data_IF_665970484042
#
_entry.id   IF_665970484042
#
_cell.length_a   1.000
_cell.length_b   1.000
_cell.length_c   1.000
_cell.angle_alpha   90.00
_cell.angle_beta   90.00
_cell.angle_gamma   90.00
#
_symmetry.space_group_name_H-M   'P 1'
#
loop_
_entity.id
_entity.type
_entity.pdbx_description
1 polymer ?
#
# COMPACT_ATOMS: atom_id res chain seq x y z
N UNK A 1 22.54 29.08 -2.05
CA UNK A 1 23.46 27.97 -2.79
C UNK A 1 22.91 28.29 -4.25
N UNK A 2 24.40 28.24 -4.75
CA UNK A 2 25.11 28.82 -5.87
C UNK A 2 24.91 27.43 -6.84
N UNK A 3 23.35 27.10 -7.19
CA UNK A 3 23.36 25.77 -8.10
C UNK A 3 24.11 25.49 -9.64
N UNK A 4 24.16 26.78 -9.77
CA UNK A 4 24.49 26.95 -11.63
C UNK A 4 26.25 26.65 -10.73
N UNK A 5 26.61 27.24 -9.97
CA UNK A 5 28.04 26.99 -9.89
C UNK A 5 28.40 24.99 -9.57
N UNK A 6 27.19 24.84 -8.95
CA UNK A 6 27.46 22.76 -8.71
C UNK A 6 27.30 22.18 -9.38
N UNK A 7 26.50 22.50 -10.54
CA UNK A 7 26.41 21.60 -11.78
C UNK A 7 27.29 22.05 -12.77
N UNK A 8 28.36 23.20 -12.87
CA UNK A 8 29.15 23.09 -13.48
C UNK A 8 30.32 22.75 -13.20
N UNK A 9 30.20 22.47 -11.76
CA UNK A 9 31.54 21.06 -11.10
C UNK A 9 31.29 19.76 -11.95
N UNK A 10 30.14 19.39 -11.44
CA UNK A 10 29.24 18.06 -11.69
C UNK A 10 29.61 17.46 -12.99
N UNK A 11 29.24 18.67 -13.65
CA UNK A 11 29.38 18.04 -15.27
C UNK A 11 31.48 18.16 -15.67
N UNK A 12 31.85 18.90 -15.02
CA UNK A 12 33.26 18.67 -15.03
C UNK A 12 34.44 17.18 -14.35
N UNK A 13 33.60 17.27 -13.46
CA UNK A 13 33.77 16.24 -12.21
C UNK A 13 33.45 14.55 -13.49
N UNK A 14 32.14 14.73 -13.82
CA UNK A 14 31.68 13.43 -14.35
C UNK A 14 32.38 13.49 -15.89
N UNK A 15 32.37 14.57 -16.48
CA UNK A 15 33.08 14.23 -18.00
C UNK A 15 34.68 14.26 -17.95
N UNK A 16 35.32 14.55 -16.62
CA UNK A 16 36.53 13.43 -16.54
C UNK A 16 36.43 11.91 -16.03
N UNK A 17 35.56 11.76 -15.48
CA UNK A 17 35.80 10.64 -14.95
C UNK A 17 34.33 9.81 -14.88
N UNK A 18 33.67 9.58 -15.86
CA UNK A 18 32.39 8.94 -15.99
C UNK A 18 31.60 8.26 -14.92
N UNK A 19 32.51 6.95 -14.52
CA UNK A 19 31.99 6.37 -13.15
C UNK A 19 31.40 7.46 -11.99
N UNK A 20 32.05 9.01 -11.63
CA UNK A 20 31.32 9.44 -10.95
C UNK A 20 29.99 9.77 -10.94
N UNK A 21 28.88 9.27 -11.90
CA UNK A 21 27.62 9.52 -12.43
C UNK A 21 27.20 8.26 -11.18
N UNK A 22 27.75 7.27 -10.74
CA UNK A 22 26.88 6.38 -10.21
C UNK A 22 27.60 6.24 -9.01
N UNK A 23 28.70 6.97 -8.40
CA UNK A 23 29.35 7.00 -7.23
C UNK A 23 28.80 7.12 -6.03
N UNK A 24 29.10 6.09 -5.12
CA UNK A 24 28.23 6.15 -3.58
C UNK A 24 28.72 7.22 -2.66
N UNK A 25 27.82 7.77 -1.63
CA UNK A 25 29.00 8.47 -0.78
C UNK A 25 28.79 7.20 0.61
N UNK A 26 29.91 7.57 1.09
CA UNK A 26 30.63 6.25 2.27
C UNK A 26 29.61 6.37 3.32
N UNK A 27 28.48 7.50 3.72
CA UNK A 27 27.79 7.54 4.91
C UNK A 27 26.38 6.72 4.62
N UNK A 28 25.61 6.91 3.99
CA UNK A 28 24.20 6.45 3.48
C UNK A 28 24.55 5.48 2.37
N UNK A 29 25.41 5.44 1.33
CA UNK A 29 25.29 4.89 0.11
C UNK A 29 24.39 5.80 -0.88
N UNK A 30 24.23 7.27 -0.87
CA UNK A 30 23.56 7.72 -1.91
C UNK A 30 24.43 8.35 -3.05
N UNK A 31 24.10 8.25 -4.09
CA UNK A 31 24.24 8.28 -5.44
C UNK A 31 24.18 9.88 -5.65
N UNK A 32 24.56 10.84 -6.55
CA UNK A 32 24.15 12.24 -6.81
C UNK A 32 23.01 12.38 -6.97
N UNK A 33 22.04 11.05 -7.64
CA UNK A 33 20.97 11.52 -8.11
C UNK A 33 19.94 11.43 -6.32
N UNK A 34 20.37 10.62 -5.63
CA UNK A 34 19.34 10.17 -4.58
C UNK A 34 19.81 11.47 -3.30
N UNK A 35 21.21 11.69 -3.28
CA UNK A 35 21.43 13.50 -2.38
C UNK A 35 20.37 14.25 -3.02
N UNK A 36 20.20 14.54 -4.15
CA UNK A 36 19.24 15.65 -4.57
C UNK A 36 17.81 15.62 -4.47
N UNK A 37 17.65 14.31 -4.71
CA UNK A 37 16.01 13.96 -4.64
C UNK A 37 15.67 14.17 -3.23
N UNK A 38 16.49 13.11 -2.43
CA UNK A 38 16.03 13.45 -1.05
C UNK A 38 16.55 14.82 0.14
N UNK A 39 16.48 15.68 -0.43
CA UNK A 39 17.32 16.99 -0.41
C UNK A 39 16.21 18.32 -0.74
N UNK A 40 15.23 18.54 0.51
CA UNK A 40 14.12 19.46 0.69
C UNK A 40 14.63 20.72 0.49
N UNK A 41 15.76 21.44 -0.26
CA UNK A 41 16.16 22.54 -0.60
C UNK A 41 16.59 22.92 -2.26
N UNK A 42 16.56 21.54 -3.25
CA UNK A 42 17.07 21.91 -3.75
C UNK A 42 15.78 22.39 -4.87
N UNK A 43 16.13 22.81 -6.49
CA UNK A 43 14.68 23.43 -7.12
C UNK A 43 14.48 21.90 -8.09
N UNK A 44 13.50 21.43 -8.62
CA UNK A 44 13.32 20.68 -9.71
C UNK A 44 13.41 21.25 -11.04
N UNK A 45 14.20 22.60 -10.80
CA UNK A 45 14.75 22.49 -12.51
C UNK A 45 16.28 22.34 -12.23
N UNK A 46 16.85 22.41 -10.90
CA UNK A 46 18.29 22.26 -10.73
C UNK A 46 18.30 20.13 -10.80
N UNK A 47 17.33 19.71 -10.15
CA UNK A 47 17.63 18.33 -10.29
C UNK A 47 16.98 17.70 -11.81
N UNK A 48 16.67 17.96 -12.73
CA UNK A 48 16.10 17.77 -14.07
C UNK A 48 17.53 18.39 -14.78
N UNK A 49 18.31 19.87 -14.47
CA UNK A 49 18.84 20.03 -15.52
C UNK A 49 20.58 18.97 -15.23
N UNK A 50 20.62 18.45 -13.54
CA UNK A 50 21.27 17.30 -13.17
C UNK A 50 21.14 15.86 -13.95
N UNK A 51 20.03 15.55 -13.92
CA UNK A 51 19.43 14.12 -14.62
C UNK A 51 19.22 14.13 -15.65
N UNK A 52 19.01 15.48 -16.72
CA UNK A 52 19.38 15.29 -18.38
C UNK A 52 20.74 15.66 -18.87
N UNK A 53 21.73 16.51 -17.79
CA UNK A 53 23.28 16.03 -18.48
C UNK A 53 23.53 14.44 -18.24
N UNK A 54 23.07 13.73 -16.78
CA UNK A 54 23.82 12.60 -16.52
C UNK A 54 23.14 11.57 -17.92
N UNK A 55 21.90 11.38 -18.02
CA UNK A 55 21.84 10.66 -19.19
C UNK A 55 21.96 10.95 -20.68
N UNK A 56 21.99 11.88 -20.93
CA UNK A 56 22.68 12.82 -22.59
C UNK A 56 24.00 12.30 -22.42
N UNK A 57 24.53 12.43 -21.35
CA UNK A 57 26.15 11.96 -20.85
C UNK A 57 26.63 10.53 -21.17
N UNK A 58 28.03 10.45 -21.57
CA UNK A 58 28.09 9.58 -21.45
C UNK A 58 28.59 8.65 -20.84
N UNK A 59 28.45 8.76 -19.64
CA UNK A 59 27.69 7.56 -18.48
C UNK A 59 26.65 7.21 -18.42
N UNK A 60 26.71 5.59 -17.94
CA UNK A 60 25.52 4.37 -18.31
C UNK A 60 25.18 5.21 -16.34
N UNK A 61 24.00 6.31 -16.33
CA UNK A 61 23.86 6.29 -14.93
C UNK A 61 22.41 5.03 -14.59
N UNK A 62 23.14 4.52 -13.29
CA UNK A 62 21.96 3.69 -12.73
C UNK A 62 20.99 4.62 -11.79
N UNK A 63 19.48 4.15 -12.79
CA UNK A 63 18.25 4.76 -11.75
C UNK A 63 18.06 3.77 -10.43
N UNK A 64 17.92 2.40 -10.69
CA UNK A 64 18.11 1.70 -9.57
C UNK A 64 19.00 1.28 -8.85
N UNK A 65 20.07 2.04 -8.74
CA UNK A 65 20.89 2.06 -7.43
C UNK A 65 20.53 2.20 -6.54
N UNK A 66 20.74 1.29 -5.43
CA UNK A 66 20.11 1.22 -4.03
C UNK A 66 20.82 1.64 -3.13
N UNK A 67 20.85 2.75 -1.96
CA UNK A 67 21.11 3.32 -0.95
C UNK A 67 21.52 2.28 -0.46
N UNK A 68 21.78 2.25 1.31
CA UNK A 68 22.56 1.54 1.99
C UNK A 68 21.31 0.76 2.90
N UNK A 69 19.89 1.00 2.83
CA UNK A 69 18.80 0.30 3.23
C UNK A 69 18.28 0.12 2.20
N UNK A 70 18.62 -0.03 0.92
CA UNK A 70 17.64 -0.54 -0.42
C UNK A 70 16.57 0.70 -1.22
N UNK A 71 17.43 2.29 -0.21
CA UNK A 71 16.24 3.30 -1.24
C UNK A 71 16.91 3.51 -2.41
N UNK A 72 16.28 3.59 -3.65
CA UNK A 72 16.32 4.21 -4.83
C UNK A 72 16.01 5.37 -4.81
N UNK A 73 16.51 6.02 -5.37
CA UNK A 73 16.41 7.42 -5.77
C UNK A 73 14.76 8.28 -6.12
N UNK A 74 14.03 6.97 -6.19
CA UNK A 74 12.40 7.38 -6.66
C UNK A 74 11.70 7.47 -5.47
N UNK A 75 12.04 6.20 -4.54
CA UNK A 75 11.82 6.34 -3.25
C UNK A 75 12.25 7.63 -2.47
N UNK A 76 13.49 7.72 -2.40
CA UNK A 76 13.67 8.98 -1.97
C UNK A 76 13.09 10.12 -2.18
N UNK A 77 12.52 10.08 -3.36
CA UNK A 77 11.38 11.30 -4.04
C UNK A 77 10.08 11.37 -2.58
N UNK A 78 9.98 10.47 -2.88
CA UNK A 78 8.53 10.28 -1.34
C UNK A 78 9.18 10.34 -0.45
N UNK A 79 10.07 10.03 0.32
CA UNK A 79 10.45 10.15 1.52
C UNK A 79 11.01 11.43 2.24
N UNK A 80 11.16 12.36 1.02
CA UNK A 80 11.88 13.78 1.17
C UNK A 80 10.53 14.74 2.20
N UNK A 81 10.62 15.49 2.75
CA UNK A 81 9.96 16.20 3.37
C UNK A 81 9.55 17.28 2.80
N UNK A 82 9.82 17.34 1.63
CA UNK A 82 9.27 18.81 0.59
C UNK A 82 8.08 17.96 -0.27
N UNK A 83 8.27 16.39 -0.40
CA UNK A 83 7.61 15.54 -1.48
C UNK A 83 7.25 15.96 -2.36
N UNK A 84 8.53 16.44 -3.27
CA UNK A 84 8.31 17.37 -4.52
C UNK A 84 7.82 16.16 -5.58
N UNK A 85 6.63 16.09 -5.83
CA UNK A 85 6.25 15.48 -7.12
C UNK A 85 7.47 15.19 -8.28
N UNK A 86 7.56 16.52 -8.72
CA UNK A 86 8.25 16.74 -9.79
C UNK A 86 9.27 15.91 -9.76
N UNK A 87 10.42 16.13 -8.68
CA UNK A 87 11.46 14.97 -8.59
C UNK A 87 11.31 13.36 -9.28
N UNK A 88 10.33 13.04 -8.63
CA UNK A 88 9.31 11.32 -8.58
C UNK A 88 9.13 11.39 -10.09
N UNK A 89 8.21 12.76 -10.48
CA UNK A 89 8.00 12.67 -11.98
C UNK A 89 9.10 12.56 -13.01
N UNK A 90 9.97 13.35 -13.01
CA UNK A 90 11.09 13.47 -13.87
C UNK A 90 12.06 12.30 -14.03
N UNK A 91 12.07 11.64 -12.32
CA UNK A 91 12.98 10.04 -12.66
C UNK A 91 12.13 8.75 -13.09
N UNK A 92 10.83 8.95 -13.03
CA UNK A 92 9.91 7.89 -13.92
C UNK A 92 9.70 7.83 -15.11
N UNK A 93 9.57 9.54 -15.68
CA UNK A 93 10.04 10.31 -17.06
C UNK A 93 11.74 9.33 -17.71
N UNK A 94 12.56 9.64 -16.88
CA UNK A 94 13.73 8.56 -16.88
C UNK A 94 13.45 7.57 -16.78
N UNK A 95 12.74 6.78 -16.59
CA UNK A 95 12.65 5.30 -16.68
C UNK A 95 12.90 4.55 -15.33
N UNK A 96 13.18 5.29 -14.32
CA UNK A 96 12.87 4.74 -12.90
C UNK A 96 11.74 4.05 -12.56
N UNK A 97 12.56 2.97 -12.02
CA UNK A 97 11.58 1.84 -11.40
C UNK A 97 10.45 2.41 -10.18
N UNK A 98 9.21 1.92 -9.97
CA UNK A 98 8.85 1.95 -8.87
C UNK A 98 8.31 0.37 -7.78
N UNK A 99 8.78 -0.61 -8.51
CA UNK A 99 9.34 -1.78 -7.57
C UNK A 99 10.16 -1.91 -7.12
N UNK A 100 10.91 -1.15 -6.58
CA UNK A 100 11.92 -1.56 -5.80
C UNK A 100 11.51 -1.70 -4.12
N UNK A 101 12.24 -3.43 -3.61
CA UNK A 101 12.02 -3.07 -2.15
C UNK A 101 13.25 -2.72 -1.37
N UNK A 102 12.73 -2.16 -0.48
CA UNK A 102 13.99 -1.49 0.63
C UNK A 102 13.53 -2.49 1.87
N UNK A 103 14.45 -2.03 3.24
CA UNK A 103 14.62 -2.65 4.02
C UNK A 103 13.10 -2.37 4.92
N UNK A 104 12.83 -1.26 5.03
CA UNK A 104 11.42 -0.43 5.44
C UNK A 104 10.08 -0.72 4.25
N UNK A 105 10.52 -2.12 3.23
CA UNK A 105 9.05 -2.31 2.90
C UNK A 105 9.20 -1.79 0.89
N UNK A 106 8.00 -1.42 0.26
CA UNK A 106 8.04 -1.24 -1.15
C UNK A 106 7.52 0.37 -0.98
N UNK A 107 7.30 0.72 -2.15
CA UNK A 107 6.80 2.01 -2.14
C UNK A 107 5.44 2.21 -1.29
N UNK A 108 4.76 1.66 -1.32
CA UNK A 108 2.92 1.95 -1.13
C UNK A 108 3.52 2.01 0.85
N UNK A 109 4.71 1.56 1.68
CA UNK A 109 5.49 2.10 2.82
C UNK A 109 6.12 3.23 3.02
N UNK A 110 7.03 3.62 2.15
CA UNK A 110 7.12 5.25 1.71
C UNK A 110 5.90 5.80 1.49
N UNK A 111 4.75 5.72 0.83
CA UNK A 111 3.79 6.47 0.94
C UNK A 111 3.07 6.67 1.90
N UNK A 112 3.10 5.39 2.73
CA UNK A 112 2.58 5.52 3.67
C UNK A 112 2.74 6.42 5.30
N UNK A 113 3.87 6.39 4.90
CA UNK A 113 4.63 7.24 6.08
C UNK A 113 4.78 9.01 5.44
N UNK A 114 5.12 9.12 4.54
CA UNK A 114 5.41 10.48 4.07
C UNK A 114 4.76 10.86 2.97
N UNK A 115 3.95 10.29 2.04
CA UNK A 115 3.47 10.89 1.00
C UNK A 115 2.49 12.14 1.42
N UNK A 116 2.26 13.33 0.91
CA UNK A 116 1.23 14.05 0.63
C UNK A 116 0.38 13.98 0.20
N UNK A 117 -0.87 14.62 0.16
CA UNK A 117 -2.36 14.10 -0.74
C UNK A 117 -1.69 14.51 -2.50
N UNK A 118 -0.90 15.58 -2.88
CA UNK A 118 -0.19 15.33 -4.22
C UNK A 118 0.66 14.34 -4.47
N UNK A 119 1.59 13.96 -3.84
CA UNK A 119 2.14 12.28 -4.26
C UNK A 119 1.54 11.33 -4.01
N UNK A 120 0.26 11.12 -3.25
CA UNK A 120 -0.78 10.19 -3.20
C UNK A 120 -1.58 10.20 -4.60
N UNK A 121 -2.10 11.37 -5.00
CA UNK A 121 -2.75 11.33 -6.24
C UNK A 121 -2.20 11.22 -7.50
N UNK A 122 -0.52 11.82 -7.44
CA UNK A 122 0.25 11.36 -8.70
C UNK A 122 0.28 9.83 -8.46
N UNK A 123 0.63 9.28 -7.35
CA UNK A 123 1.65 7.77 -7.37
C UNK A 123 -0.39 6.68 -8.38
N UNK A 124 -1.20 7.07 -7.57
CA UNK A 124 -2.49 6.76 -8.22
C UNK A 124 -3.12 6.46 -9.47
N UNK A 125 -1.67 7.66 -10.51
CA UNK A 125 -2.29 7.61 -11.74
C UNK A 125 -0.95 6.98 -12.55
N UNK A 126 -0.21 6.27 -11.87
CA UNK A 126 1.15 5.28 -12.32
C UNK A 126 0.42 4.06 -12.22
N UNK A 127 1.51 2.72 -13.35
CA UNK A 127 0.71 1.58 -12.96
C UNK A 127 1.66 1.03 -11.88
N UNK A 128 1.48 1.24 -10.86
CA UNK A 128 2.25 0.40 -9.56
C UNK A 128 2.02 -1.14 -9.33
N UNK A 129 2.66 -2.10 -9.58
CA UNK A 129 2.31 -3.46 -9.42
C UNK A 129 3.51 -3.79 -8.55
N UNK A 130 2.89 -4.16 -6.59
CA UNK A 130 3.87 -4.39 -6.53
C UNK A 130 3.42 -5.37 -4.92
N UNK A 131 4.02 -6.30 -4.28
CA UNK A 131 3.72 -6.98 -3.28
C UNK A 131 2.78 -5.85 -2.18
N UNK A 132 1.38 -6.35 -2.20
CA UNK A 132 0.53 -5.30 -1.03
C UNK A 132 0.95 -5.67 0.20
N UNK A 133 1.18 -7.19 0.41
CA UNK A 133 0.82 -7.73 1.57
C UNK A 133 2.53 -7.67 1.88
N UNK A 134 3.37 -7.08 1.49
CA UNK A 134 4.84 -7.67 1.81
C UNK A 134 4.60 -7.01 3.54
N UNK A 135 5.61 -7.34 4.02
CA UNK A 135 5.82 -7.13 5.57
C UNK A 135 6.98 -6.34 5.43
N UNK A 136 7.41 -4.84 5.94
CA UNK A 136 8.71 -4.53 6.01
C UNK A 136 9.94 -5.53 6.76
N UNK A 137 10.97 -5.79 6.33
CA UNK A 137 11.81 -6.60 7.15
C UNK A 137 12.03 -5.76 8.86
N UNK A 138 12.24 -4.46 9.06
CA UNK A 138 12.27 -4.25 10.01
C UNK A 138 11.66 -3.82 11.01
N UNK A 139 10.34 -3.97 10.55
CA UNK A 139 9.24 -3.92 11.56
C UNK A 139 8.38 -5.21 11.78
N UNK A 140 8.59 -5.71 10.40
CA UNK A 140 7.26 -6.46 10.14
C UNK A 140 6.06 -6.06 9.80
N UNK A 141 5.86 -4.78 9.80
CA UNK A 141 4.38 -4.04 9.24
C UNK A 141 4.21 -4.30 7.67
N UNK A 142 3.12 -4.37 7.35
CA UNK A 142 2.35 -3.97 5.81
C UNK A 142 2.44 -2.28 5.71
N UNK A 143 2.67 -1.98 4.55
CA UNK A 143 2.47 -0.71 3.91
C UNK A 143 0.70 -0.05 5.01
N UNK A 144 0.07 -1.25 5.22
CA UNK A 144 -1.64 -0.74 6.05
C UNK A 144 -1.22 -0.47 7.25
N UNK A 145 -0.12 -1.60 8.21
CA UNK A 145 0.16 -1.06 9.31
C UNK A 145 0.69 -0.13 9.59
N UNK A 146 2.02 0.35 8.46
CA UNK A 146 2.89 1.89 8.79
C UNK A 146 1.89 3.12 8.60
N UNK A 147 0.39 2.79 7.85
CA UNK A 147 -0.26 3.75 7.69
C UNK A 147 -1.30 3.73 9.13
N UNK A 148 -1.45 2.80 9.31
CA UNK A 148 -2.74 3.48 10.69
C UNK A 148 -1.81 3.37 11.74
N UNK A 149 -0.70 3.21 12.27
CA UNK A 149 0.63 3.67 12.96
C UNK A 149 0.60 5.00 12.65
N UNK A 150 0.72 5.49 11.48
CA UNK A 150 0.46 7.18 11.28
C UNK A 150 -0.67 7.97 11.69
N UNK A 151 -1.83 7.04 11.38
CA UNK A 151 -3.27 7.60 12.04
C UNK A 151 -3.60 7.53 13.02
N UNK A 152 -2.94 6.61 14.00
CA UNK A 152 -3.51 6.25 15.31
C UNK A 152 -2.07 6.85 16.53
N UNK A 153 -0.89 6.92 16.20
CA UNK A 153 0.23 7.10 17.19
C UNK A 153 0.22 8.57 17.52
N UNK A 154 1.09 8.72 18.83
CA UNK A 154 1.00 9.84 19.82
C UNK A 154 1.86 10.94 18.79
N UNK A 155 1.20 11.83 19.01
CA UNK A 155 2.08 12.85 17.95
C UNK A 155 3.57 13.23 18.36
N UNK A 156 3.88 13.32 19.60
CA UNK A 156 5.71 12.98 19.78
C UNK A 156 6.07 11.85 19.29
N UNK A 157 5.61 10.67 19.35
CA UNK A 157 6.11 9.78 18.30
C UNK A 157 6.47 10.20 17.22
N UNK A 158 5.07 10.27 16.30
CA UNK A 158 5.23 11.03 15.30
C UNK A 158 6.36 12.24 14.93
N UNK A 159 6.48 12.75 15.48
CA UNK A 159 7.39 14.25 14.96
C UNK A 159 8.93 13.51 15.51
N UNK A 160 9.14 12.42 16.43
CA UNK A 160 10.65 11.81 16.41
C UNK A 160 11.02 10.97 15.15
N UNK A 161 10.07 11.14 14.87
CA UNK A 161 10.21 9.60 13.11
C UNK A 161 10.12 10.82 11.93
N UNK A 162 9.68 12.11 12.38
CA UNK A 162 9.68 12.49 10.91
C UNK A 162 8.39 13.14 10.31
N UNK A 163 7.37 12.07 11.26
CA UNK A 163 6.06 11.95 10.45
C UNK A 163 4.75 12.98 11.40
N UNK A 164 3.49 13.50 10.62
CA UNK A 164 3.15 14.09 10.78
C UNK A 164 1.18 13.16 10.76
N UNK A 165 0.67 13.01 11.75
CA UNK A 165 -0.82 12.65 11.30
C UNK A 165 -1.42 13.12 10.12
N UNK A 166 -1.79 11.90 9.15
CA UNK A 166 -2.68 12.29 7.24
C UNK A 166 -3.62 12.84 7.88
N UNK A 167 -4.07 14.19 7.25
CA UNK A 167 -5.83 14.47 7.19
C UNK A 167 -6.30 13.70 6.64
N UNK A 168 -7.51 13.56 7.26
CA UNK A 168 -8.46 12.96 6.39
C UNK A 168 -8.85 12.64 4.56
N UNK A 169 -8.53 14.00 4.13
CA UNK A 169 -7.96 13.50 2.53
C UNK A 169 -7.09 12.74 2.48
N UNK A 170 -6.34 13.24 2.86
CA UNK A 170 -4.85 12.15 3.04
C UNK A 170 -5.14 10.41 3.05
N UNK A 171 -5.53 10.05 4.01
CA UNK A 171 -6.15 8.77 4.42
C UNK A 171 -6.98 8.35 3.63
N UNK A 172 -8.30 9.03 3.11
CA UNK A 172 -8.87 8.55 2.29
C UNK A 172 -7.99 8.57 0.47
N UNK A 173 -7.16 8.95 0.59
CA UNK A 173 -6.85 8.92 -1.13
C UNK A 173 -5.34 7.99 -0.52
N UNK A 174 -4.91 8.10 0.36
CA UNK A 174 -4.01 6.37 0.88
C UNK A 174 -4.94 5.42 0.74
N UNK A 175 -5.85 4.83 1.02
CA UNK A 175 -6.80 4.23 1.14
C UNK A 175 -7.21 3.58 -0.55
N UNK A 176 -7.18 4.65 -1.48
CA UNK A 176 -7.79 4.51 -2.86
C UNK A 176 -6.75 3.73 -3.38
N UNK A 177 -5.43 4.27 -3.24
CA UNK A 177 -4.05 3.91 -4.16
C UNK A 177 -3.99 3.05 -3.32
N UNK A 178 -4.02 2.47 -2.03
CA UNK A 178 -3.79 1.19 -1.46
C UNK A 178 -4.83 0.15 -2.39
N UNK A 179 -6.24 0.52 -2.34
CA UNK A 179 -6.85 -0.52 -2.98
C UNK A 179 -6.94 -1.06 -4.38
N UNK A 180 -6.18 0.53 -5.08
CA UNK A 180 -6.02 0.28 -6.83
C UNK A 180 -4.88 -0.46 -6.54
N UNK A 181 -3.92 -0.44 -5.80
CA UNK A 181 -2.68 -1.35 -6.12
C UNK A 181 -3.07 -2.89 -6.43
N UNK A 182 -3.96 -3.21 -4.77
CA UNK A 182 -4.17 -4.40 -4.64
C UNK A 182 -4.95 -4.97 -5.84
N UNK A 183 -6.13 -4.19 -5.90
CA UNK A 183 -6.94 -4.49 -7.19
C UNK A 183 -6.78 -5.42 -8.12
N UNK A 184 -5.60 -4.30 -8.85
CA UNK A 184 -4.82 -4.70 -10.16
C UNK A 184 -4.01 -6.07 -10.00
N UNK A 185 -3.17 -6.14 -8.63
CA UNK A 185 -2.49 -7.60 -8.49
C UNK A 185 -3.19 -8.90 -8.57
N UNK A 186 -4.60 -8.70 -7.63
CA UNK A 186 -5.28 -9.39 -7.81
C UNK A 186 -6.40 -9.86 -9.04
N UNK A 187 -6.33 -8.74 -9.38
CA UNK A 187 -6.53 -8.99 -11.19
C UNK A 187 -6.12 -9.83 -12.13
N UNK A 188 -4.71 -8.74 -11.70
CA UNK A 188 -3.50 -10.07 -12.73
C UNK A 188 -3.17 -11.65 -12.36
N UNK A 189 -3.08 -11.79 -10.87
CA UNK A 189 -3.30 -12.66 -10.57
C UNK A 189 -4.56 -13.64 -10.66
N UNK A 190 -5.67 -13.40 -11.04
CA UNK A 190 -7.06 -13.54 -11.61
C UNK A 190 -6.58 -13.83 -13.06
N UNK A 191 -6.66 -13.27 -13.52
CA UNK A 191 -6.50 -13.73 -15.00
C UNK A 191 -5.19 -14.65 -15.21
N UNK A 192 -4.77 -15.01 -14.85
CA UNK A 192 -3.59 -16.03 -14.74
C UNK A 192 -3.93 -17.37 -14.19
N UNK A 193 -4.52 -17.59 -13.20
CA UNK A 193 -5.49 -18.57 -12.51
C UNK A 193 -6.46 -18.84 -13.59
N UNK A 194 -7.29 -18.21 -14.62
CA UNK A 194 -8.49 -18.25 -15.24
C UNK A 194 -7.75 -18.73 -16.56
N UNK A 195 -6.83 -18.03 -17.07
CA UNK A 195 -5.60 -19.00 -18.26
C UNK A 195 -5.19 -20.34 -18.02
N UNK A 196 -4.93 -20.84 -16.47
CA UNK A 196 -4.66 -21.51 -16.35
C UNK A 196 -5.96 -22.58 -15.70
N UNK A 197 -6.59 -22.57 -15.90
CA UNK A 197 -7.99 -23.36 -15.49
C UNK A 197 -9.23 -23.80 -16.81
N UNK A 198 -8.35 -23.03 -17.78
CA UNK A 198 -9.15 -22.78 -19.05
C UNK A 198 -8.25 -24.00 -19.72
N UNK A 199 -7.20 -24.37 -19.53
CA UNK A 199 -6.19 -25.74 -19.98
C UNK A 199 -6.94 -26.92 -20.10
N UNK A 200 -7.41 -27.43 -21.29
CA UNK A 200 -7.93 -29.11 -21.21
C UNK A 200 -6.69 -29.84 -21.07
N UNK A 201 -5.42 -29.34 -21.47
CA UNK A 201 -4.24 -30.42 -20.73
C UNK A 201 -3.41 -30.07 -19.53
N UNK A 202 -2.94 -30.79 -18.78
CA UNK A 202 -1.84 -30.85 -17.56
C UNK A 202 -0.54 -29.71 -18.01
N UNK A 203 -0.23 -30.68 -19.35
CA UNK A 203 1.08 -29.94 -19.89
C UNK A 203 0.62 -28.59 -20.28
N UNK A 204 -0.53 -27.77 -20.10
CA UNK A 204 -0.34 -26.87 -20.90
C UNK A 204 -0.80 -25.93 -19.30
N UNK A 205 -1.32 -26.41 -18.59
CA UNK A 205 -1.43 -25.59 -17.39
C UNK A 205 -0.26 -25.50 -16.69
N UNK A 206 0.59 -26.34 -16.61
CA UNK A 206 2.19 -26.22 -15.79
C UNK A 206 3.15 -25.22 -16.42
N UNK A 207 2.82 -25.29 -18.23
CA UNK A 207 3.45 -23.87 -18.57
C UNK A 207 2.82 -22.96 -17.80
N UNK A 208 2.03 -22.53 -17.96
CA UNK A 208 0.84 -21.42 -17.50
C UNK A 208 1.41 -21.09 -16.06
N UNK A 209 1.27 -22.07 -15.17
CA UNK A 209 1.88 -22.08 -13.34
C UNK A 209 3.21 -21.40 -13.81
N UNK A 210 4.30 -21.92 -14.71
CA UNK A 210 5.29 -21.15 -14.38
C UNK A 210 5.52 -19.64 -14.68
N UNK A 211 4.64 -19.35 -15.86
CA UNK A 211 4.51 -17.78 -15.60
C UNK A 211 3.77 -17.15 -14.17
N UNK A 212 3.24 -17.75 -13.76
CA UNK A 212 2.48 -17.19 -12.42
C UNK A 212 3.60 -17.46 -11.51
N UNK A 213 4.35 -18.50 -11.41
CA UNK A 213 5.45 -18.70 -10.87
C UNK A 213 6.41 -17.76 -10.77
N UNK A 214 6.93 -17.26 -11.80
CA UNK A 214 7.90 -16.46 -11.75
C UNK A 214 7.36 -14.82 -11.49
N UNK A 215 6.14 -14.75 -11.67
CA UNK A 215 5.60 -13.29 -11.63
C UNK A 215 5.64 -12.98 -9.84
N UNK A 216 4.98 -14.24 -9.16
CA UNK A 216 5.58 -14.18 -7.55
C UNK A 216 6.74 -14.39 -7.10
N UNK A 217 7.41 -14.77 -7.56
CA UNK A 217 8.96 -14.61 -7.37
C UNK A 217 9.81 -13.40 -7.78
N UNK A 218 9.68 -12.58 -9.00
CA UNK A 218 9.81 -11.36 -9.26
C UNK A 218 9.05 -10.54 -8.32
N UNK A 219 7.84 -10.20 -7.82
CA UNK A 219 7.40 -9.93 -6.85
C UNK A 219 7.59 -9.87 -5.26
N UNK A 220 8.72 -10.97 -4.76
CA UNK A 220 8.23 -11.44 -3.68
C UNK A 220 6.94 -12.09 -2.62
N UNK A 221 6.54 -12.61 -3.46
CA UNK A 221 5.06 -13.10 -2.81
C UNK A 221 5.36 -14.43 -2.38
N UNK A 222 6.57 -14.87 -1.19
CA UNK A 222 6.69 -16.00 -1.29
C UNK A 222 5.06 -16.99 -0.42
N UNK A 223 3.96 -16.15 0.31
CA UNK A 223 3.31 -16.54 0.69
C UNK A 223 2.06 -17.53 -0.02
N UNK A 224 1.86 -16.76 -1.63
CA UNK A 224 0.88 -17.35 -2.40
C UNK A 224 1.77 -18.37 -3.49
N UNK A 225 2.87 -18.43 -3.69
CA UNK A 225 3.78 -19.42 -4.30
C UNK A 225 3.55 -20.49 -3.30
N UNK A 226 2.79 -20.96 -2.41
CA UNK A 226 2.56 -22.63 -1.96
C UNK A 226 1.32 -22.63 -2.98
N UNK A 227 0.02 -21.76 -3.20
CA UNK A 227 -0.95 -22.33 -3.73
C UNK A 227 -0.08 -23.28 -5.20
N UNK A 228 0.40 -22.20 -5.89
CA UNK A 228 0.80 -22.70 -7.31
C UNK A 228 1.43 -23.91 -7.04
N UNK A 229 2.55 -24.31 -6.02
CA UNK A 229 3.22 -25.47 -5.85
C UNK A 229 2.62 -26.95 -5.56
N UNK A 230 1.30 -26.49 -4.57
CA UNK A 230 -0.04 -27.42 -4.39
C UNK A 230 -0.90 -27.68 -5.51
N UNK A 231 -1.17 -26.73 -6.48
CA UNK A 231 -1.94 -27.17 -8.02
C UNK A 231 -0.85 -27.66 -8.90
N UNK A 232 0.72 -27.32 -9.30
CA UNK A 232 1.67 -28.35 -10.26
C UNK A 232 1.48 -29.55 -9.21
N UNK A 233 1.71 -30.29 -8.27
CA UNK A 233 1.60 -31.11 -7.66
C UNK A 233 0.12 -32.14 -7.65
N UNK A 234 -0.75 -31.48 -7.67
CA UNK A 234 -2.09 -32.05 -8.21
C UNK A 234 -1.93 -32.64 -9.65
N UNK A 235 -1.90 -31.51 -10.26
CA UNK A 235 -1.68 -32.03 -12.15
C UNK A 235 -0.31 -32.59 -12.25
N UNK A 236 0.51 -32.83 -11.26
CA UNK A 236 1.69 -34.11 -12.04
C UNK A 236 1.17 -35.82 -11.62
N UNK A 237 0.47 -35.39 -10.25
CA UNK A 237 -0.23 -36.77 -9.51
C UNK A 237 -1.40 -37.00 -10.53
N UNK A 238 -1.92 -36.22 -11.85
CA UNK A 238 -3.28 -36.68 -12.51
C UNK A 238 -4.48 -36.00 -11.92
N UNK A 239 -4.58 -35.70 -10.75
CA UNK A 239 -5.04 -34.84 -10.03
C UNK A 239 -6.19 -33.73 -10.55
N UNK A 240 -6.61 -33.82 -11.74
CA UNK A 240 -6.78 -32.57 -12.59
C UNK A 240 -8.24 -32.11 -11.94
N UNK A 241 -9.06 -32.82 -11.00
CA UNK A 241 -10.53 -32.33 -11.08
C UNK A 241 -9.94 -31.33 -9.49
N UNK A 242 -9.18 -32.01 -8.89
CA UNK A 242 -9.01 -30.98 -7.16
C UNK A 242 -7.82 -30.12 -7.67
N UNK A 243 -6.81 -29.92 -8.76
CA UNK A 243 -5.84 -28.67 -9.16
C UNK A 243 -6.93 -27.66 -9.75
N UNK A 244 -8.57 -27.72 -10.56
CA UNK A 244 -9.50 -26.93 -10.95
C UNK A 244 -10.38 -26.23 -9.73
N UNK A 245 -10.25 -26.86 -8.70
CA UNK A 245 -11.30 -26.66 -7.46
C UNK A 245 -10.28 -25.59 -6.66
N UNK A 246 -8.94 -25.94 -6.50
CA UNK A 246 -7.90 -25.37 -5.54
C UNK A 246 -8.11 -24.00 -7.05
N UNK A 247 -8.02 -24.27 -8.05
CA UNK A 247 -8.03 -22.60 -9.17
C UNK A 247 -9.46 -21.86 -8.92
N UNK A 248 -10.17 -22.83 -8.68
CA UNK A 248 -11.75 -21.70 -8.83
C UNK A 248 -11.53 -21.06 -7.05
N UNK A 249 -10.92 -21.72 -6.33
CA UNK A 249 -11.32 -21.32 -4.64
C UNK A 249 -10.30 -20.25 -5.10
N UNK A 250 -9.55 -20.40 -5.45
CA UNK A 250 -8.37 -18.66 -5.23
C UNK A 250 -8.51 -17.75 -6.12
N UNK A 251 -9.29 -18.09 -7.29
CA UNK A 251 -9.73 -16.97 -8.13
C UNK A 251 -11.46 -16.28 -7.19
N UNK A 252 -11.64 -16.83 -6.47
CA UNK A 252 -13.00 -16.71 -5.41
C UNK A 252 -12.78 -15.48 -4.45
N UNK A 253 -10.95 -16.22 -4.16
CA UNK A 253 -10.36 -15.27 -2.83
C UNK A 253 -9.62 -14.08 -3.50
N UNK A 254 -9.58 -13.95 -4.67
CA UNK A 254 -8.66 -12.90 -5.53
C UNK A 254 -10.48 -11.82 -5.40
N UNK A 255 -11.45 -12.63 -6.04
CA UNK A 255 -12.55 -11.65 -5.89
C UNK A 255 -13.02 -11.20 -4.70
N UNK A 256 -13.15 -11.89 -3.29
CA UNK A 256 -13.28 -11.46 -2.41
C UNK A 256 -12.79 -10.34 -2.09
N UNK A 257 -11.42 -10.59 -1.65
CA UNK A 257 -10.02 -9.06 -1.62
C UNK A 257 -10.31 -8.18 -2.03
N UNK A 258 -10.59 -7.85 -3.43
CA UNK A 258 -11.12 -6.98 -4.67
C UNK A 258 -12.21 -6.25 -4.31
N UNK A 259 -13.52 -6.89 -3.27
CA UNK A 259 -14.59 -5.99 -2.77
C UNK A 259 -14.73 -6.06 -1.39
N UNK A 260 -13.37 -6.50 -0.61
CA UNK A 260 -13.32 -5.93 0.82
C UNK A 260 -12.62 -4.12 0.89
N UNK A 261 -13.18 -3.53 2.21
CA UNK A 261 -12.70 -2.52 2.07
C UNK A 261 -11.40 -3.00 2.75
N UNK A 262 -10.30 -1.99 2.94
CA UNK A 262 -9.05 -2.08 3.17
C UNK A 262 -9.01 -1.99 4.94
N UNK A 263 -10.13 -0.97 5.24
CA UNK A 263 -10.33 -0.99 6.72
C UNK A 263 -10.53 -2.45 7.63
N UNK A 264 -11.02 -3.34 6.83
CA UNK A 264 -11.09 -4.48 7.34
C UNK A 264 -10.09 -5.51 7.61
N UNK A 265 -9.02 -5.24 6.79
CA UNK A 265 -7.66 -6.07 7.47
C UNK A 265 -7.24 -5.63 8.52
N UNK A 266 -7.11 -7.10 9.65
CA UNK A 266 -6.75 -6.79 10.78
C UNK A 266 -5.26 -6.04 10.70
N UNK A 267 -5.00 -4.66 11.65
CA UNK A 267 -3.86 -4.37 12.09
C UNK A 267 -2.90 -5.10 13.06
N UNK A 268 -1.50 -5.22 13.34
CA UNK A 268 -0.85 -5.65 14.20
C UNK A 268 -1.08 -4.58 15.88
N UNK A 269 -1.38 -3.16 14.70
CA UNK A 269 -1.55 -2.07 15.38
C UNK A 269 -3.01 -1.81 16.24
N UNK A 270 -3.00 -2.53 17.41
CA UNK A 270 -4.39 -2.68 18.38
C UNK A 270 -5.09 -1.58 17.75
N UNK A 271 -6.14 -1.16 17.12
CA UNK A 271 -7.44 0.05 17.57
C UNK A 271 -8.03 -0.27 18.99
N UNK A 272 -7.72 0.59 19.91
CA UNK A 272 -8.22 1.62 20.75
C UNK A 272 -9.08 1.98 19.62
N UNK A 273 -10.21 1.52 19.99
CA UNK A 273 -11.55 1.85 18.64
C UNK A 273 -11.04 3.55 18.44
N UNK A 274 -11.22 3.05 16.79
CA UNK A 274 -10.54 4.32 15.83
C UNK A 274 -10.81 5.66 16.70
N UNK A 275 -10.44 6.35 16.59
CA UNK A 275 -10.64 8.19 17.15
C UNK A 275 -11.44 8.33 16.16
N UNK A 276 -12.99 9.33 16.68
CA UNK A 276 -13.70 9.63 16.00
C UNK A 276 -13.16 10.65 14.42
N UNK A 277 -12.14 10.87 14.67
CA UNK A 277 -11.54 11.59 13.58
C UNK A 277 -11.18 11.11 12.39
N UNK A 278 -11.39 10.14 12.28
CA UNK A 278 -11.60 9.31 10.77
C UNK A 278 -12.96 8.52 10.28
N UNK A 279 -13.81 8.92 10.68
CA UNK A 279 -15.32 8.01 10.59
C UNK A 279 -15.60 8.21 9.48
N UNK A 280 -15.21 10.13 8.54
CA UNK A 280 -15.54 10.59 7.24
C UNK A 280 -14.49 10.07 6.28
N UNK A 281 -13.52 9.90 7.00
CA UNK A 281 -12.27 8.46 5.80
C UNK A 281 -12.94 7.14 5.89
N UNK A 282 -13.71 6.43 6.65
CA UNK A 282 -13.87 5.44 6.40
C UNK A 282 -15.46 5.67 5.49
N UNK A 283 -16.01 6.08 6.02
CA UNK A 283 -17.82 6.16 5.41
C UNK A 283 -17.27 6.48 3.68
N UNK A 284 -16.50 7.62 2.76
CA UNK A 284 -16.32 7.98 1.59
C UNK A 284 -15.88 6.97 1.18
N UNK A 285 -14.96 5.68 1.80
CA UNK A 285 -14.40 4.92 1.07
C UNK A 285 -15.34 3.44 0.98
N UNK A 286 -16.18 3.50 2.31
CA UNK A 286 -17.45 2.29 1.79
C UNK A 286 -18.49 2.60 0.85
N UNK A 287 -18.84 4.41 0.77
CA UNK A 287 -19.71 4.23 -0.11
C UNK A 287 -18.88 4.21 -1.69
N UNK A 288 -17.69 4.19 -1.95
CA UNK A 288 -17.09 4.04 -3.10
C UNK A 288 -17.06 3.01 -3.42
N UNK A 289 -17.19 1.96 -2.47
CA UNK A 289 -17.40 0.57 -2.81
C UNK A 289 -18.40 -0.07 -2.82
N UNK A 290 -19.24 0.65 -2.25
CA UNK A 290 -20.75 0.44 -2.53
C UNK A 290 -21.13 0.83 -3.54
N UNK A 291 -20.95 2.22 -4.47
CA UNK A 291 -20.79 2.06 -6.06
C UNK A 291 -20.50 1.32 -6.97
N UNK A 292 -19.17 0.60 -6.44
CA UNK A 292 -18.55 0.14 -7.14
C UNK A 292 -18.89 -1.70 -7.40
N UNK A 293 -20.13 -2.01 -6.40
CA UNK A 293 -19.99 -3.62 -6.16
C UNK A 293 -21.36 -4.11 -5.53
N UNK A 294 -21.70 -2.76 -5.53
CA UNK A 294 -23.27 -2.50 -5.01
C UNK A 294 -23.40 -3.68 -3.18
N UNK A 295 -24.21 -4.54 -3.56
CA UNK A 295 -24.44 -5.36 -2.26
C UNK A 295 -23.55 -6.44 -2.12
N UNK A 296 -22.65 -6.49 -3.30
CA UNK A 296 -21.46 -7.46 -3.02
C UNK A 296 -20.27 -7.01 -2.44
N UNK A 297 -20.62 -5.45 -1.92
CA UNK A 297 -19.38 -4.56 -1.41
C UNK A 297 -19.57 -5.87 0.58
N UNK A 298 -18.15 -5.70 1.41
CA UNK A 298 -17.70 -6.10 2.03
C UNK A 298 -17.27 -4.50 3.12
N UNK A 299 -17.92 -3.98 3.90
CA UNK A 299 -17.64 -2.86 4.63
C UNK A 299 -17.14 -2.70 6.29
N UNK A 300 -16.47 -1.78 6.51
CA UNK A 300 -16.21 -1.66 8.20
C UNK A 300 -17.45 -0.99 8.64
N UNK A 301 -17.39 -1.92 10.26
CA UNK A 301 -18.25 -1.81 10.73
C UNK A 301 -19.88 -2.27 10.78
N UNK A 302 -19.98 -3.09 9.63
CA UNK A 302 -20.95 -3.64 9.58
C UNK A 302 -20.94 -5.07 10.98
N UNK A 303 -21.54 -4.64 11.92
CA UNK A 303 -21.47 -5.70 12.98
C UNK A 303 -21.22 -6.94 12.77
N UNK A 304 -20.83 -7.90 13.15
CA UNK A 304 -21.22 -9.28 13.52
C UNK A 304 -22.59 -9.24 13.96
N UNK A 305 -23.87 -10.30 12.99
CA UNK A 305 -25.12 -10.28 13.14
C UNK A 305 -25.14 -10.38 14.56
N UNK A 306 -25.69 -10.17 15.39
CA UNK A 306 -26.33 -9.78 16.89
C UNK A 306 -27.07 -11.51 16.96
N UNK A 307 -26.06 -12.13 17.54
CA UNK A 307 -26.67 -13.44 17.56
C UNK A 307 -27.51 -13.27 18.57
N UNK A 308 -29.08 -13.44 18.34
CA UNK A 308 -30.17 -14.20 19.31
C UNK A 308 -30.66 -12.83 19.56
N UNK A 309 -31.31 -12.07 19.02
CA UNK A 309 -32.76 -11.62 20.04
C UNK A 309 -34.43 -12.23 19.04
N UNK A 310 -34.46 -13.64 19.65
CA UNK A 310 -35.57 -14.33 19.38
C UNK A 310 -37.08 -13.31 19.47
N UNK A 311 -37.55 -13.00 18.26
CA UNK A 311 -39.11 -12.84 18.30
C UNK A 311 -39.26 -14.35 18.95
N UNK A 312 -40.34 -14.07 20.25
CA UNK A 312 -41.14 -14.93 20.66
C UNK A 312 -42.51 -13.78 20.70
N UNK A 313 -42.82 -14.42 19.51
CA UNK A 313 -44.57 -14.35 19.34
C UNK A 313 -45.24 -15.20 20.17
N UNK A 314 -45.76 -14.69 21.21
CA UNK A 314 -47.22 -15.55 22.19
C UNK A 314 -47.61 -14.31 23.24
N UNK A 315 -48.35 -13.96 23.84
CA UNK A 315 -49.96 -14.55 23.07
C UNK A 315 -50.99 -14.72 24.26
N UNK A 316 -51.66 -13.92 24.63
CA UNK A 316 -53.06 -14.06 25.61
C UNK A 316 -52.97 -13.79 27.09
N UNK A 317 -54.06 -12.56 27.48
CA UNK A 317 -54.70 -12.69 28.47
C UNK A 317 -54.11 -12.66 29.53
N UNK A 318 -55.20 -11.83 31.00
CA UNK A 318 -55.77 -10.83 30.91
C UNK A 318 -55.86 -10.37 32.39
N UNK A 319 -56.16 -9.49 32.61
CA UNK A 319 -56.70 -8.79 34.36
C UNK A 319 -55.33 -8.75 35.05
N UNK A 320 -55.98 -7.48 36.04
CA UNK A 320 -55.74 -7.82 37.50
C UNK A 320 -55.47 -6.08 38.06
N UNK A 321 -55.62 -4.78 38.79
CA UNK A 321 -56.08 -4.27 39.61
C UNK A 321 -54.82 -3.96 40.37
N UNK A 322 -54.66 -2.79 40.35
CA UNK A 322 -54.64 -2.02 41.70
C UNK A 322 -53.54 -1.29 42.33
N UNK A 323 -53.68 0.16 42.61
CA UNK A 323 -52.45 0.67 43.92
C UNK A 323 -51.27 1.36 43.41
N UNK A 324 -51.52 2.55 42.75
CA UNK A 324 -51.22 3.72 44.27
C UNK A 324 -50.28 4.29 44.09
N UNK A 325 -50.16 5.25 44.13
CA UNK A 325 -49.06 6.37 44.75
C UNK A 325 -47.00 6.39 44.36
N UNK A 326 -46.70 7.25 43.55
CA UNK A 326 -46.59 8.86 44.59
C UNK A 326 -45.41 9.10 44.61
N UNK A 327 -44.55 9.48 43.65
CA UNK A 327 -42.92 9.90 44.01
C UNK A 327 -42.78 11.33 44.17
N UNK A 328 -42.30 11.83 45.26
CA UNK A 328 -41.83 12.84 45.41
C UNK A 328 -40.59 13.43 44.16
N UNK A 329 -40.72 14.48 44.00
CA UNK A 329 -39.40 15.09 43.50
C UNK A 329 -39.49 16.47 44.19
N UNK A 330 -37.91 16.93 44.35
CA UNK A 330 -37.26 17.88 44.97
C UNK A 330 -36.30 18.28 45.76
N UNK A 331 -35.09 17.84 45.73
CA UNK A 331 -34.09 19.42 45.60
C UNK A 331 -33.44 19.61 47.04
N UNK A 332 -32.72 20.87 46.28
CA UNK A 332 -31.79 21.65 47.92
C UNK A 332 -31.01 20.56 48.56
N UNK A 333 -29.53 21.27 48.45
CA UNK A 333 -28.68 21.74 48.25
C UNK A 333 -28.47 21.93 50.09
N UNK A 334 -26.85 21.82 50.33
CA UNK A 334 -26.13 23.39 49.89
C UNK A 334 -25.50 24.22 50.84
N UNK A 335 -24.92 23.67 52.30
CA UNK A 335 -23.90 25.14 52.46
C UNK A 335 -22.88 24.52 53.14
#
# INVERSE_FOLDING_TARGET
>A
HDWNRILEVLKMLVGLQPWLANAKCRRAGHTILMRIAAHSCTKPEFFKSVLDFLLEGRSVVDLESADKWGCTAAVLAIESRSSSVEYLRLLIQARASLTSVHDYGNILHSAAQYASIEMLEFLRTRDIVVDWKLQSRKRGWTAWDEFRWRMTGDDIQLLEYGNTRPSVAEAHTFALLYSEVRDRCLQQEHDFLEAVAGCSRGGEMVGNLEILRDWYEEMGCEADLGTVIVVENQIRNGMLDAAHETLVDKMADCRLHMRRSPWMYGSVIDPDEDKEDYQDAYKQFDDLLFEKFGTEAHFFGVGKPSEGRSEEEGGGMEEGRGGEEGGNEEQEGGL
#
